data_IF_702250584919
#
_entry.id   IF_702250584919
#
_cell.length_a   1.000
_cell.length_b   1.000
_cell.length_c   1.000
_cell.angle_alpha   90.00
_cell.angle_beta   90.00
_cell.angle_gamma   90.00
#
_symmetry.space_group_name_H-M   'P 1'
#
loop_
_entity.id
_entity.type
_entity.pdbx_description
1 polymer ?
#
# COMPACT_ATOMS: atom_id res chain seq x y z
N UNK A 1 -51.41 -60.76 -14.29
CA UNK A 1 -51.31 -59.51 -14.19
C UNK A 1 -51.54 -59.44 -15.60
N UNK A 2 -52.91 -58.51 -16.33
CA UNK A 2 -53.75 -57.57 -15.68
C UNK A 2 -53.71 -56.03 -16.42
N UNK A 3 -54.52 -55.21 -17.06
CA UNK A 3 -55.61 -55.52 -17.23
C UNK A 3 -56.10 -54.43 -18.42
N UNK A 4 -56.97 -54.68 -19.32
CA UNK A 4 -58.38 -53.49 -19.77
C UNK A 4 -57.74 -52.34 -20.18
N UNK A 5 -58.11 -51.99 -21.76
CA UNK A 5 -59.26 -51.24 -22.15
C UNK A 5 -58.72 -49.75 -22.28
N UNK A 6 -59.81 -49.19 -23.31
CA UNK A 6 -59.38 -48.19 -24.24
C UNK A 6 -59.81 -46.88 -24.36
N UNK A 7 -59.02 -46.19 -25.65
CA UNK A 7 -59.30 -45.14 -26.57
C UNK A 7 -60.51 -43.59 -25.98
N UNK A 8 -60.61 -42.63 -25.37
CA UNK A 8 -61.46 -41.58 -25.42
C UNK A 8 -60.74 -40.52 -25.69
N UNK A 9 -60.93 -39.51 -26.23
CA UNK A 9 -62.23 -39.00 -27.18
C UNK A 9 -62.17 -37.55 -27.75
N UNK A 10 -61.93 -37.28 -29.55
CA UNK A 10 -61.42 -35.56 -29.55
C UNK A 10 -60.90 -34.95 -29.49
N UNK A 11 -60.55 -33.80 -29.89
CA UNK A 11 -61.00 -32.94 -30.97
C UNK A 11 -59.83 -32.47 -31.67
N UNK A 12 -60.42 -32.37 -32.94
CA UNK A 12 -59.70 -31.47 -34.09
C UNK A 12 -59.88 -29.48 -33.45
N UNK A 13 -58.62 -28.86 -34.11
CA UNK A 13 -58.42 -27.61 -34.67
C UNK A 13 -59.90 -26.49 -34.28
N UNK A 14 -59.41 -25.18 -34.59
CA UNK A 14 -58.33 -24.25 -34.72
C UNK A 14 -58.44 -23.11 -33.77
N UNK A 15 -57.40 -22.04 -33.61
CA UNK A 15 -57.40 -20.54 -33.17
C UNK A 15 -58.01 -19.96 -31.73
N UNK A 16 -57.21 -18.77 -31.56
CA UNK A 16 -57.34 -17.94 -30.81
C UNK A 16 -57.10 -17.56 -29.24
N UNK A 17 -56.13 -16.94 -29.12
CA UNK A 17 -56.03 -15.90 -27.74
C UNK A 17 -55.28 -17.28 -26.35
N UNK A 18 -54.67 -16.38 -25.06
CA UNK A 18 -54.52 -15.58 -24.63
C UNK A 18 -53.01 -15.47 -23.83
N UNK A 19 -52.35 -14.82 -23.84
CA UNK A 19 -52.25 -13.43 -23.63
C UNK A 19 -50.06 -13.25 -23.80
N UNK A 20 -49.64 -11.85 -24.48
CA UNK A 20 -48.34 -11.63 -24.06
C UNK A 20 -48.62 -9.83 -24.47
N UNK A 21 -48.59 -9.48 -22.73
CA UNK A 21 -48.96 -7.84 -22.60
C UNK A 21 -48.22 -7.68 -21.45
N UNK A 22 -47.55 -6.90 -21.46
CA UNK A 22 -46.90 -5.60 -21.89
C UNK A 22 -45.53 -5.10 -22.19
N UNK A 23 -44.96 -4.79 -23.60
CA UNK A 23 -44.10 -3.81 -23.68
C UNK A 23 -45.04 -2.43 -24.55
N UNK A 24 -45.61 -1.55 -23.67
CA UNK A 24 -46.67 -0.42 -24.39
C UNK A 24 -45.50 0.17 -25.43
N UNK A 25 -45.97 -0.03 -26.56
CA UNK A 25 -45.13 0.89 -27.70
C UNK A 25 -45.90 2.12 -27.63
N UNK A 26 -44.83 3.85 -27.34
CA UNK A 26 -45.69 4.68 -27.83
C UNK A 26 -44.75 5.44 -29.02
N UNK A 27 -45.65 4.66 -29.75
CA UNK A 27 -44.90 4.97 -31.63
C UNK A 27 -45.91 6.70 -31.42
N UNK A 28 -45.37 7.43 -31.64
CA UNK A 28 -46.41 8.55 -32.19
C UNK A 28 -46.22 8.72 -33.70
N UNK A 29 -46.85 9.26 -34.44
CA UNK A 29 -47.14 8.79 -35.94
C UNK A 29 -45.75 9.92 -36.30
N UNK A 30 -44.63 9.82 -36.97
CA UNK A 30 -43.89 10.55 -37.66
C UNK A 30 -44.22 11.45 -38.89
N UNK A 31 -44.78 12.55 -39.03
CA UNK A 31 -44.96 13.20 -39.53
C UNK A 31 -43.65 13.19 -40.11
N UNK A 32 -43.36 13.33 -41.42
CA UNK A 32 -41.90 13.84 -41.66
C UNK A 32 -40.94 14.90 -42.11
N UNK A 33 -40.78 15.91 -41.47
CA UNK A 33 -39.99 16.88 -41.44
C UNK A 33 -38.77 16.88 -41.30
N UNK A 34 -37.99 17.38 -42.24
CA UNK A 34 -36.81 16.72 -42.31
C UNK A 34 -35.91 16.66 -41.11
N UNK A 35 -35.12 15.88 -40.95
CA UNK A 35 -34.15 16.10 -39.50
C UNK A 35 -33.25 17.31 -38.79
N UNK A 36 -33.79 17.70 -38.10
CA UNK A 36 -32.66 19.16 -37.91
C UNK A 36 -31.61 17.92 -37.57
N UNK A 37 -30.11 19.01 -37.88
CA UNK A 37 -28.86 18.29 -37.59
C UNK A 37 -28.71 18.49 -35.94
N UNK A 38 -27.89 17.30 -35.33
CA UNK A 38 -28.18 17.08 -33.73
C UNK A 38 -27.74 18.67 -33.05
N UNK A 39 -28.84 18.72 -32.20
CA UNK A 39 -29.32 20.12 -31.95
C UNK A 39 -27.90 20.03 -30.71
N UNK A 40 -27.04 18.73 -30.60
CA UNK A 40 -25.96 18.66 -29.26
C UNK A 40 -25.33 18.46 -30.14
N UNK A 41 -24.05 18.89 -30.01
CA UNK A 41 -22.74 18.41 -30.51
C UNK A 41 -21.56 18.18 -29.17
N UNK A 42 -20.32 16.86 -29.07
CA UNK A 42 -19.69 17.22 -28.34
C UNK A 42 -20.18 16.65 -27.62
N UNK A 43 -20.52 15.75 -27.16
CA UNK A 43 -21.73 15.16 -25.87
C UNK A 43 -20.23 14.55 -24.77
N UNK A 44 -19.94 15.00 -23.71
CA UNK A 44 -19.20 14.55 -22.93
C UNK A 44 -19.64 14.25 -21.71
N UNK A 45 -19.10 13.31 -20.56
CA UNK A 45 -19.43 12.96 -19.29
C UNK A 45 -18.37 12.54 -18.41
N UNK A 46 -17.83 13.11 -17.05
CA UNK A 46 -17.09 12.82 -16.37
C UNK A 46 -17.32 12.94 -14.90
N UNK A 47 -16.58 11.89 -14.58
CA UNK A 47 -17.16 11.77 -12.73
C UNK A 47 -15.88 12.09 -11.74
N UNK A 48 -16.16 12.82 -10.34
CA UNK A 48 -15.00 13.39 -9.70
C UNK A 48 -14.41 12.08 -9.41
N UNK A 49 -15.17 11.02 -8.64
CA UNK A 49 -14.70 10.10 -7.85
C UNK A 49 -15.65 8.76 -8.77
N UNK A 50 -14.29 7.85 -8.85
CA UNK A 50 -14.92 6.46 -9.98
C UNK A 50 -14.28 5.24 -9.18
N UNK A 51 -14.65 5.17 -7.53
CA UNK A 51 -14.99 4.22 -6.44
C UNK A 51 -16.12 3.94 -6.67
N UNK A 52 -16.56 2.73 -6.94
CA UNK A 52 -18.20 2.28 -7.11
C UNK A 52 -18.24 2.25 -5.41
N UNK A 53 -20.00 2.09 -4.92
CA UNK A 53 -20.64 2.43 -3.84
C UNK A 53 -20.51 3.51 -3.02
N UNK A 54 -19.63 4.59 -3.94
CA UNK A 54 -19.60 5.64 -3.16
C UNK A 54 -20.12 6.72 -3.79
N UNK A 55 -20.81 8.33 -3.40
CA UNK A 55 -21.06 9.13 -4.19
C UNK A 55 -20.22 10.07 -4.67
N UNK A 56 -20.49 10.32 -5.93
CA UNK A 56 -19.55 11.57 -7.08
C UNK A 56 -20.64 12.43 -7.82
N UNK A 57 -19.32 12.95 -8.35
CA UNK A 57 -20.39 14.25 -9.22
C UNK A 57 -20.09 13.90 -10.49
N UNK A 58 -20.94 13.46 -11.97
CA UNK A 58 -20.92 13.54 -12.50
C UNK A 58 -20.89 14.98 -13.14
N UNK A 59 -20.01 15.84 -14.32
CA UNK A 59 -20.17 16.30 -14.98
C UNK A 59 -20.54 16.62 -16.57
N UNK A 60 -21.85 16.53 -16.94
CA UNK A 60 -22.28 16.69 -18.38
C UNK A 60 -21.92 18.01 -18.90
N UNK A 61 -20.92 17.66 -20.28
CA UNK A 61 -20.55 18.63 -20.84
C UNK A 61 -21.14 18.69 -22.75
N UNK A 62 -21.79 19.34 -23.23
CA UNK A 62 -22.20 19.48 -24.44
C UNK A 62 -22.58 21.15 -24.86
N UNK A 63 -22.21 21.49 -26.46
CA UNK A 63 -22.70 22.42 -27.05
C UNK A 63 -23.89 22.01 -27.80
N UNK A 64 -24.59 23.17 -27.91
CA UNK A 64 -25.81 23.31 -28.48
C UNK A 64 -25.65 24.17 -29.76
N UNK A 65 -25.87 23.33 -30.73
CA UNK A 65 -26.20 23.89 -32.44
C UNK A 65 -27.62 24.42 -32.71
N UNK A 66 -28.71 23.95 -31.64
CA UNK A 66 -29.85 24.61 -31.68
C UNK A 66 -30.67 25.08 -30.21
N UNK A 67 -31.36 25.76 -30.11
CA UNK A 67 -32.40 26.06 -28.59
C UNK A 67 -32.79 24.64 -28.15
N UNK A 68 -32.29 24.64 -27.09
CA UNK A 68 -32.71 23.80 -25.63
C UNK A 68 -33.79 23.85 -25.04
N UNK A 69 -34.86 22.93 -24.85
CA UNK A 69 -35.83 23.29 -23.87
C UNK A 69 -35.65 22.53 -23.20
N UNK A 70 -35.48 21.12 -22.76
CA UNK A 70 -35.16 20.04 -22.07
C UNK A 70 -33.83 18.96 -22.35
N UNK A 71 -33.49 18.55 -21.21
CA UNK A 71 -32.17 17.80 -21.47
C UNK A 71 -32.18 16.54 -20.51
N UNK A 72 -32.63 15.05 -21.07
CA UNK A 72 -32.95 14.35 -19.77
C UNK A 72 -31.54 13.33 -19.91
N UNK A 73 -31.10 12.93 -18.88
CA UNK A 73 -30.54 12.14 -19.13
C UNK A 73 -30.52 10.55 -17.68
N UNK A 74 -30.36 9.63 -18.80
CA UNK A 74 -30.93 7.92 -18.71
C UNK A 74 -29.86 7.24 -17.86
N UNK A 75 -29.41 7.46 -16.85
CA UNK A 75 -28.54 6.37 -16.25
C UNK A 75 -29.02 4.90 -15.91
N UNK A 76 -27.98 4.09 -16.14
CA UNK A 76 -28.49 2.82 -15.59
C UNK A 76 -28.90 2.69 -14.71
N UNK A 77 -29.23 0.81 -14.66
CA UNK A 77 -29.86 0.58 -13.59
C UNK A 77 -28.66 0.30 -12.07
N UNK A 78 -29.40 0.29 -11.12
CA UNK A 78 -28.60 0.35 -10.02
C UNK A 78 -27.91 2.19 -9.58
N UNK A 79 -28.05 2.79 -10.26
CA UNK A 79 -27.44 4.45 -10.04
C UNK A 79 -28.48 4.41 -8.79
N UNK A 80 -28.70 5.40 -7.86
CA UNK A 80 -29.33 6.33 -6.33
C UNK A 80 -29.25 7.44 -7.03
N UNK A 81 -30.05 8.46 -7.55
CA UNK A 81 -30.30 9.77 -7.67
C UNK A 81 -31.46 10.26 -6.87
N UNK A 82 -31.74 9.68 -5.60
CA UNK A 82 -32.77 10.45 -4.48
C UNK A 82 -31.91 11.43 -4.25
N UNK A 83 -31.11 12.07 -3.81
CA UNK A 83 -30.26 13.62 -3.20
C UNK A 83 -29.76 14.22 -3.94
N UNK A 84 -29.57 14.30 -5.45
CA UNK A 84 -28.88 14.99 -6.17
C UNK A 84 -28.83 16.66 -6.00
N UNK A 85 -27.91 17.22 -6.15
CA UNK A 85 -27.92 18.88 -6.33
C UNK A 85 -27.62 18.91 -7.44
N UNK A 86 -28.13 19.84 -8.13
CA UNK A 86 -28.17 20.23 -9.80
C UNK A 86 -27.23 22.00 -10.02
N UNK A 87 -26.20 21.97 -10.42
CA UNK A 87 -25.78 23.22 -11.02
C UNK A 87 -25.82 23.31 -12.54
N UNK A 88 -26.36 24.06 -13.05
CA UNK A 88 -26.08 24.22 -14.80
C UNK A 88 -25.64 25.35 -14.96
N UNK A 89 -24.33 25.71 -15.61
CA UNK A 89 -23.67 26.80 -16.28
C UNK A 89 -24.11 26.60 -17.99
N UNK A 90 -24.02 27.88 -18.61
CA UNK A 90 -23.43 27.96 -19.77
C UNK A 90 -22.70 28.48 -19.86
N UNK A 91 -21.44 28.09 -21.43
CA UNK A 91 -20.21 28.63 -21.40
C UNK A 91 -21.08 29.86 -22.88
N UNK A 92 -20.77 31.01 -22.84
CA UNK A 92 -20.63 31.72 -23.98
C UNK A 92 -19.06 32.25 -24.01
N UNK A 93 -18.52 31.76 -24.45
CA UNK A 93 -17.11 32.23 -24.75
C UNK A 93 -16.91 31.40 -23.42
N UNK A 94 -15.76 32.79 -23.21
CA UNK A 94 -14.98 32.84 -21.55
C UNK A 94 -16.12 32.95 -20.27
N UNK A 95 -17.18 33.71 -20.82
CA UNK A 95 -18.02 33.39 -19.82
C UNK A 95 -19.16 32.93 -19.08
N UNK A 96 -18.89 32.55 -17.85
CA UNK A 96 -20.09 31.26 -16.91
C UNK A 96 -21.44 32.18 -16.89
N UNK A 97 -22.36 31.74 -17.48
CA UNK A 97 -23.90 32.42 -17.03
C UNK A 97 -24.32 31.05 -16.21
N UNK A 98 -24.96 31.10 -14.87
CA UNK A 98 -25.76 30.42 -14.28
C UNK A 98 -26.93 30.22 -15.00
N UNK A 99 -27.32 29.14 -15.67
CA UNK A 99 -29.11 28.63 -15.88
C UNK A 99 -29.23 27.90 -14.66
N UNK A 100 -31.50 28.97 -14.66
CA UNK A 100 -32.29 28.08 -13.68
C UNK A 100 -32.63 27.11 -14.40
N UNK A 101 -32.10 25.79 -14.11
CA UNK A 101 -32.66 24.71 -14.38
C UNK A 101 -33.73 23.75 -13.34
N UNK A 102 -34.79 23.94 -13.97
CA UNK A 102 -35.85 22.69 -13.17
C UNK A 102 -35.49 21.38 -13.55
N UNK A 103 -35.63 20.46 -12.38
CA UNK A 103 -35.31 19.10 -12.53
C UNK A 103 -36.48 18.07 -12.05
N UNK A 104 -36.15 17.18 -12.10
CA UNK A 104 -37.22 15.89 -11.90
C UNK A 104 -36.76 14.49 -11.62
N UNK A 105 -36.71 14.41 -10.82
CA UNK A 105 -35.87 12.57 -10.88
C UNK A 105 -37.29 11.31 -11.63
N UNK A 106 -37.07 10.74 -12.51
CA UNK A 106 -38.00 9.68 -13.02
C UNK A 106 -37.35 8.48 -12.92
N UNK A 107 -37.39 7.74 -11.81
CA UNK A 107 -36.49 6.35 -11.79
C UNK A 107 -34.89 6.28 -12.04
N UNK A 108 -34.26 6.43 -12.92
CA UNK A 108 -32.82 6.67 -13.08
C UNK A 108 -32.87 7.41 -14.55
N UNK A 109 -34.02 8.37 -15.18
CA UNK A 109 -33.94 9.35 -15.85
C UNK A 109 -33.95 10.76 -14.90
N UNK A 110 -32.80 11.41 -14.89
CA UNK A 110 -33.01 12.50 -14.53
C UNK A 110 -32.96 13.93 -16.04
N UNK A 111 -34.48 14.34 -15.85
CA UNK A 111 -35.11 15.26 -16.13
C UNK A 111 -35.02 17.08 -15.73
N UNK A 112 -34.40 17.55 -16.71
CA UNK A 112 -34.09 18.97 -16.63
C UNK A 112 -34.59 19.80 -18.13
N UNK A 113 -35.33 20.83 -17.24
CA UNK A 113 -36.28 21.88 -18.16
C UNK A 113 -36.00 23.01 -18.29
N UNK A 114 -35.49 23.91 -18.73
CA UNK A 114 -34.72 25.31 -19.31
C UNK A 114 -35.78 26.50 -19.52
N UNK A 115 -36.18 27.05 -18.60
CA UNK A 115 -36.33 28.46 -18.93
C UNK A 115 -36.57 29.90 -18.13
N UNK A 116 -35.94 30.21 -19.22
CA UNK A 116 -35.78 30.34 -20.90
C UNK A 116 -35.16 29.28 -21.11
N UNK A 117 -35.39 28.81 -22.68
CA UNK A 117 -34.75 28.06 -23.07
C UNK A 117 -32.60 28.30 -23.78
N UNK A 118 -32.07 27.50 -23.60
CA UNK A 118 -30.58 27.64 -23.81
C UNK A 118 -30.26 28.11 -25.06
N UNK A 119 -29.77 28.89 -25.63
CA UNK A 119 -29.66 29.29 -27.03
C UNK A 119 -28.38 28.50 -27.97
N UNK A 120 -28.63 28.93 -29.26
CA UNK A 120 -28.01 27.69 -29.93
C UNK A 120 -26.05 28.58 -29.94
N UNK A 121 -25.10 27.92 -29.57
CA UNK A 121 -23.94 28.10 -29.92
C UNK A 121 -22.93 28.01 -28.50
N UNK A 122 -24.07 27.92 -27.31
CA UNK A 122 -23.84 27.41 -26.24
C UNK A 122 -23.18 26.73 -26.01
N UNK A 123 -21.69 26.02 -24.77
CA UNK A 123 -21.46 25.33 -24.15
C UNK A 123 -22.34 24.50 -22.54
N UNK A 124 -23.26 23.80 -22.95
CA UNK A 124 -23.96 23.71 -21.31
C UNK A 124 -22.80 22.81 -20.51
N UNK A 125 -23.21 23.10 -19.34
CA UNK A 125 -21.94 22.11 -18.42
C UNK A 125 -23.10 22.34 -17.07
N UNK A 126 -23.50 20.75 -17.17
CA UNK A 126 -24.45 20.06 -16.25
C UNK A 126 -23.61 19.87 -14.92
N UNK A 127 -23.59 20.40 -13.71
CA UNK A 127 -22.69 19.32 -12.83
C UNK A 127 -23.71 18.73 -11.72
N UNK A 128 -24.10 17.31 -11.71
CA UNK A 128 -24.98 16.74 -10.39
C UNK A 128 -24.37 15.84 -10.08
N UNK A 129 -24.35 16.68 -8.56
CA UNK A 129 -23.80 16.04 -7.58
C UNK A 129 -24.32 15.27 -6.73
N UNK A 130 -23.54 14.47 -5.50
CA UNK A 130 -24.64 13.59 -4.82
C UNK A 130 -25.28 12.01 -5.59
N UNK A 131 -24.75 12.04 -6.65
CA UNK A 131 -25.13 10.21 -7.43
C UNK A 131 -24.43 9.69 -6.70
N UNK A 132 -24.70 8.45 -6.16
CA UNK A 132 -24.40 7.38 -5.65
C UNK A 132 -24.29 6.11 -6.94
N UNK A 133 -22.86 5.82 -6.92
CA UNK A 133 -22.82 4.63 -7.72
C UNK A 133 -23.34 3.02 -6.86
N UNK A 134 -23.52 2.43 -7.78
CA UNK A 134 -23.45 0.96 -7.63
C UNK A 134 -22.38 0.16 -7.02
N UNK A 135 -22.69 -1.01 -6.37
CA UNK A 135 -21.02 -1.76 -5.89
C UNK A 135 -20.31 -2.27 -6.77
N UNK A 136 -21.26 -2.37 -7.68
CA UNK A 136 -20.62 -3.71 -9.08
C UNK A 136 -20.07 -2.42 -10.27
N UNK A 137 -18.43 -2.32 -10.41
CA UNK A 137 -17.95 -1.06 -11.51
C UNK A 137 -18.21 -1.82 -12.29
N UNK A 138 -17.42 -1.05 -13.61
CA UNK A 138 -17.68 -1.56 -15.10
C UNK A 138 -17.88 -0.16 -16.01
N UNK A 139 -17.82 -0.61 -17.30
CA UNK A 139 -18.14 0.42 -18.43
C UNK A 139 -20.06 0.52 -18.65
N UNK A 140 -19.88 2.05 -18.66
CA UNK A 140 -21.37 1.82 -18.40
C UNK A 140 -21.54 3.16 -19.38
N UNK A 141 -22.83 3.43 -20.00
CA UNK A 141 -23.13 4.77 -21.05
C UNK A 141 -24.41 5.23 -20.31
N UNK A 142 -24.52 6.33 -20.75
CA UNK A 142 -25.66 7.62 -19.93
C UNK A 142 -26.47 7.75 -21.32
N UNK A 143 -27.47 7.58 -21.10
CA UNK A 143 -28.28 7.96 -22.26
C UNK A 143 -28.83 9.36 -22.19
N UNK A 144 -28.42 10.20 -23.24
CA UNK A 144 -28.79 11.38 -23.69
C UNK A 144 -29.97 11.90 -24.71
N UNK A 145 -30.98 12.37 -24.40
CA UNK A 145 -32.39 12.96 -24.81
C UNK A 145 -32.31 14.42 -24.77
N UNK A 146 -32.59 15.12 -25.70
CA UNK A 146 -33.58 16.38 -25.43
C UNK A 146 -34.47 16.73 -26.39
N UNK A 147 -35.10 17.76 -26.09
CA UNK A 147 -36.00 18.80 -26.47
C UNK A 147 -35.56 20.16 -27.48
N UNK A 148 -36.16 20.07 -28.43
CA UNK A 148 -35.50 21.25 -29.19
C UNK A 148 -36.50 22.11 -30.03
N UNK A 149 -36.58 22.77 -29.64
CA UNK A 149 -37.92 24.12 -30.99
C UNK A 149 -39.09 23.25 -30.55
N UNK A 150 -39.28 22.31 -29.56
CA UNK A 150 -40.64 21.08 -29.61
C UNK A 150 -40.23 19.41 -30.37
N UNK A 151 -39.42 19.82 -30.76
CA UNK A 151 -38.80 18.03 -31.23
C UNK A 151 -38.05 17.15 -30.24
N UNK A 152 -38.49 16.05 -30.14
CA UNK A 152 -37.68 15.44 -29.43
C UNK A 152 -36.35 14.61 -30.48
N UNK A 153 -34.90 14.72 -29.47
CA UNK A 153 -34.14 13.80 -30.46
C UNK A 153 -33.12 13.14 -28.97
N UNK A 154 -32.15 12.86 -29.76
CA UNK A 154 -31.37 11.68 -29.10
C UNK A 154 -29.85 11.37 -29.59
N UNK A 155 -28.84 11.42 -28.96
CA UNK A 155 -27.27 11.56 -28.62
C UNK A 155 -26.88 10.76 -28.52
N UNK A 156 -25.76 10.00 -29.44
CA UNK A 156 -24.42 8.76 -28.50
C UNK A 156 -24.96 9.09 -27.58
N UNK A 157 -24.77 7.81 -26.70
CA UNK A 157 -24.84 7.57 -25.10
C UNK A 157 -22.92 7.76 -24.72
N UNK A 158 -22.64 8.65 -24.04
CA UNK A 158 -21.15 8.86 -23.77
C UNK A 158 -21.25 7.76 -22.47
N UNK A 159 -19.67 7.18 -22.93
CA UNK A 159 -19.39 5.79 -22.01
C UNK A 159 -18.77 6.48 -20.82
N UNK A 160 -18.87 5.89 -19.44
CA UNK A 160 -17.79 6.07 -18.77
C UNK A 160 -17.67 4.85 -17.57
N UNK A 161 -16.35 4.59 -17.10
CA UNK A 161 -16.13 3.70 -16.00
C UNK A 161 -15.77 4.24 -14.44
N UNK A 162 -16.05 3.21 -13.81
CA UNK A 162 -15.47 3.36 -12.50
C UNK A 162 -15.78 1.71 -12.17
N UNK A 163 -13.99 1.80 -10.87
CA UNK A 163 -14.18 0.53 -10.36
C UNK A 163 -14.81 0.14 -9.34
N UNK A 164 -15.53 -1.25 -9.43
CA UNK A 164 -16.45 -1.76 -8.59
C UNK A 164 -15.53 -1.64 -7.23
N UNK A 165 -16.81 -1.12 -5.73
CA UNK A 165 -16.37 -1.13 -4.56
C UNK A 165 -15.10 -2.49 -4.46
N UNK A 166 -14.00 -2.04 -3.38
CA UNK A 166 -13.13 -2.66 -2.55
C UNK A 166 -13.55 -3.19 -1.71
N UNK A 167 -12.87 -4.77 -1.89
CA UNK A 167 -13.44 -5.80 -0.91
C UNK A 167 -13.38 -5.31 0.91
N UNK A 168 -12.03 -4.78 1.32
CA UNK A 168 -11.61 -3.74 2.09
C UNK A 168 -12.70 -2.57 2.83
N UNK A 169 -13.21 -2.01 2.09
CA UNK A 169 -14.66 -1.15 2.10
C UNK A 169 -15.98 -1.68 2.40
N UNK A 170 -16.13 -3.23 1.71
CA UNK A 170 -17.47 -3.58 2.11
C UNK A 170 -17.14 -4.04 3.56
N UNK A 171 -15.50 -4.97 3.66
CA UNK A 171 -15.30 -5.32 5.10
C UNK A 171 -15.83 -3.94 6.25
N UNK A 172 -15.11 -2.80 5.54
CA UNK A 172 -15.69 -1.86 6.78
C UNK A 172 -16.90 -1.23 6.58
N UNK A 173 -17.82 -1.34 5.93
CA UNK A 173 -18.78 -1.33 6.06
C UNK A 173 -19.66 -2.02 6.79
N UNK A 174 -19.52 -3.59 7.01
CA UNK A 174 -19.87 -4.34 7.43
C UNK A 174 -19.44 -4.23 9.07
N UNK A 175 -18.10 -3.83 8.95
CA UNK A 175 -17.38 -3.54 10.73
C UNK A 175 -18.30 -2.46 11.64
N UNK A 176 -18.76 -1.13 10.30
CA UNK A 176 -19.28 -0.35 11.37
C UNK A 176 -20.68 -0.72 11.38
N UNK A 177 -21.51 -1.53 11.45
CA UNK A 177 -22.59 -2.30 11.73
C UNK A 177 -22.54 -3.00 13.07
N UNK A 178 -21.52 -3.69 13.48
CA UNK A 178 -21.12 -4.58 14.66
C UNK A 178 -20.87 -3.94 15.79
N UNK A 179 -21.88 -4.30 16.70
CA UNK A 179 -21.92 -3.90 17.81
C UNK A 179 -20.68 -4.05 18.60
N UNK A 180 -19.82 -4.85 18.49
CA UNK A 180 -18.57 -4.78 18.98
C UNK A 180 -17.63 -3.88 18.69
N UNK A 181 -17.54 -3.59 17.20
CA UNK A 181 -16.91 -2.57 16.78
C UNK A 181 -17.60 -1.33 17.79
N UNK A 182 -18.75 -0.89 17.60
CA UNK A 182 -19.22 0.35 18.22
C UNK A 182 -18.56 0.38 19.70
N UNK A 183 -18.77 -0.59 20.75
CA UNK A 183 -18.25 -0.46 21.70
C UNK A 183 -16.67 -0.47 21.74
N UNK A 184 -15.71 -1.00 20.94
CA UNK A 184 -14.42 -0.61 20.99
C UNK A 184 -13.69 0.64 20.51
N UNK A 185 -14.59 1.45 19.92
CA UNK A 185 -14.56 2.61 19.39
C UNK A 185 -15.04 3.67 20.24
N UNK A 186 -15.56 3.44 21.53
CA UNK A 186 -15.59 4.47 22.31
C UNK A 186 -14.65 4.60 23.14
N UNK A 187 -13.25 3.41 23.32
CA UNK A 187 -11.88 3.67 24.34
C UNK A 187 -11.48 4.86 22.88
N UNK A 188 -11.40 6.22 23.31
CA UNK A 188 -10.22 7.12 22.66
C UNK A 188 -9.17 6.73 22.00
N UNK A 189 -8.28 5.62 22.75
CA UNK A 189 -7.18 4.87 22.22
C UNK A 189 -7.05 3.95 21.10
N UNK A 190 -8.27 3.21 21.17
CA UNK A 190 -8.49 2.30 20.33
C UNK A 190 -9.29 3.00 19.13
N UNK A 191 -10.35 4.21 19.41
CA UNK A 191 -10.80 4.77 18.34
C UNK A 191 -9.57 5.52 17.35
N UNK A 192 -8.58 6.08 17.90
CA UNK A 192 -7.34 6.25 16.94
C UNK A 192 -5.96 5.66 16.95
N UNK A 193 -5.89 4.62 16.92
CA UNK A 193 -5.03 3.54 17.38
C UNK A 193 -5.30 2.39 16.67
N UNK A 194 -6.17 2.09 16.84
CA UNK A 194 -6.61 0.24 16.38
C UNK A 194 -7.86 0.44 15.68
N UNK A 195 -8.45 1.19 15.05
CA UNK A 195 -9.95 1.06 14.40
C UNK A 195 -9.57 0.25 13.49
N UNK A 196 -11.05 -1.03 13.70
CA UNK A 196 -11.31 -2.12 12.92
C UNK A 196 -11.72 -1.75 11.38
N UNK A 197 -12.60 -0.73 11.09
CA UNK A 197 -12.77 -0.25 10.15
C UNK A 197 -11.03 0.21 9.46
N UNK A 198 -10.44 1.07 9.94
CA UNK A 198 -9.25 1.35 9.57
C UNK A 198 -8.13 0.16 9.21
N UNK A 199 -7.57 -0.53 10.23
CA UNK A 199 -7.37 -2.32 10.28
C UNK A 199 -7.03 -2.85 8.61
N UNK A 200 -8.64 -3.20 8.47
CA UNK A 200 -9.26 -3.51 7.40
C UNK A 200 -8.72 -2.94 5.89
N UNK A 201 -8.39 -1.68 5.86
CA UNK A 201 -8.47 -0.39 4.57
C UNK A 201 -6.69 -0.56 4.84
N UNK A 202 -6.50 -0.68 5.94
CA UNK A 202 -4.73 -0.37 5.69
C UNK A 202 -4.05 -1.52 5.73
N UNK A 203 -4.42 -2.23 5.80
CA UNK A 203 -3.56 -3.66 5.69
C UNK A 203 -3.21 -4.32 3.95
N UNK A 204 -4.28 -3.92 3.18
CA UNK A 204 -3.84 -4.26 1.78
C UNK A 204 -2.97 -3.21 1.07
N UNK A 205 -3.66 -2.12 1.70
CA UNK A 205 -2.87 -0.67 0.95
C UNK A 205 -1.11 -0.62 1.49
N UNK A 206 -1.10 -0.81 2.85
CA UNK A 206 0.21 -1.03 3.45
C UNK A 206 1.38 -2.57 2.68
N UNK A 207 0.33 -3.59 2.77
CA UNK A 207 1.19 -4.73 1.73
C UNK A 207 2.48 -4.12 0.66
N UNK A 208 1.85 -3.21 0.11
CA UNK A 208 2.57 -2.64 -1.29
C UNK A 208 4.19 -2.24 -0.77
N UNK A 209 4.18 -1.48 0.11
CA UNK A 209 4.93 -0.55 1.31
C UNK A 209 5.80 -1.06 1.88
N UNK A 210 5.42 -2.16 2.61
CA UNK A 210 6.28 -3.59 3.09
C UNK A 210 6.90 -4.27 2.25
N UNK A 211 6.33 -4.55 0.72
CA UNK A 211 7.31 -5.36 -0.03
C UNK A 211 8.33 -4.31 -0.36
N UNK A 212 8.18 -2.55 -0.45
CA UNK A 212 9.33 -1.89 -0.49
C UNK A 212 10.05 -1.90 0.02
N UNK A 213 9.90 -2.20 1.58
CA UNK A 213 10.43 -1.96 2.43
C UNK A 213 11.82 -3.02 2.54
N UNK A 214 11.23 -4.66 2.54
CA UNK A 214 11.53 -5.99 1.85
C UNK A 214 12.49 -5.76 0.62
N UNK A 215 11.86 -5.06 -0.50
CA UNK A 215 12.82 -5.16 -1.60
C UNK A 215 14.13 -4.00 -1.49
N UNK A 216 13.87 -2.93 -0.84
CA UNK A 216 15.14 -1.95 -0.09
C UNK A 216 16.22 -2.90 0.18
N UNK A 217 16.05 -3.97 1.51
CA UNK A 217 17.16 -4.39 2.02
C UNK A 217 17.69 -5.73 1.13
N UNK A 218 16.89 -6.34 0.44
CA UNK A 218 17.06 -7.63 -0.04
C UNK A 218 18.20 -6.55 -1.13
N UNK A 219 17.69 -5.91 -2.01
CA UNK A 219 19.01 -5.41 -2.78
C UNK A 219 20.28 -4.38 -2.34
N UNK A 220 19.69 -3.91 -1.16
CA UNK A 220 21.25 -3.13 -0.40
C UNK A 220 22.43 -3.95 0.42
N UNK A 221 21.56 -5.53 1.17
CA UNK A 221 22.76 -5.93 2.18
C UNK A 221 23.16 -6.97 0.90
N UNK A 222 22.69 -7.48 -0.05
CA UNK A 222 23.82 -8.19 -0.86
C UNK A 222 25.15 -7.15 -0.91
N UNK A 223 24.98 -6.09 -1.80
CA UNK A 223 25.68 -4.78 -1.94
C UNK A 223 26.56 -4.51 -0.16
N UNK A 224 25.99 -4.27 0.90
CA UNK A 224 26.46 -4.12 1.80
C UNK A 224 27.71 -5.83 2.48
N UNK A 225 26.81 -6.55 1.96
CA UNK A 225 28.28 -7.68 2.00
C UNK A 225 29.27 -7.96 1.51
N UNK A 226 28.85 -7.40 0.04
CA UNK A 226 30.28 -7.66 -0.58
C UNK A 226 31.25 -6.12 0.00
N UNK A 227 30.72 -5.15 -0.33
CA UNK A 227 31.42 -4.13 0.05
C UNK A 227 32.13 -3.97 1.63
N UNK A 228 31.06 -4.76 2.97
CA UNK A 228 31.91 -5.02 4.10
C UNK A 228 32.99 -5.97 3.95
N UNK A 229 32.98 -7.18 3.11
CA UNK A 229 34.20 -7.92 2.95
C UNK A 229 35.18 -7.47 2.67
N UNK A 230 35.20 -6.38 1.41
CA UNK A 230 36.29 -5.92 0.93
C UNK A 230 36.99 -4.68 1.69
N UNK A 231 36.35 -4.04 2.59
CA UNK A 231 36.46 -3.38 3.16
C UNK A 231 37.08 -3.92 4.95
N UNK A 232 36.68 -5.11 4.99
CA UNK A 232 37.24 -6.02 6.06
C UNK A 232 38.87 -6.33 5.82
N UNK A 233 38.89 -6.60 4.90
CA UNK A 233 40.06 -7.29 4.22
C UNK A 233 40.83 -5.93 3.80
N UNK A 234 40.80 -4.78 2.85
CA UNK A 234 41.40 -3.65 3.58
C UNK A 234 41.97 -3.29 4.62
N UNK A 235 40.84 -3.01 5.61
CA UNK A 235 41.24 -3.21 7.41
C UNK A 235 42.44 -3.68 8.09
N UNK A 236 42.71 -5.22 7.16
CA UNK A 236 43.48 -6.38 8.03
C UNK A 236 44.80 -5.87 7.10
N UNK A 237 44.83 -5.35 5.93
CA UNK A 237 45.54 -5.15 4.73
C UNK A 237 47.16 -4.95 5.74
N UNK A 238 48.52 -5.45 5.37
CA UNK A 238 49.86 -5.04 5.62
C UNK A 238 49.98 -3.44 4.77
N UNK A 239 49.35 -3.10 3.63
CA UNK A 239 49.65 -1.51 3.30
C UNK A 239 49.42 -0.68 4.12
N UNK A 240 49.82 0.48 4.65
CA UNK A 240 49.61 1.29 5.69
C UNK A 240 48.50 2.49 4.97
N UNK A 241 48.76 2.71 4.08
CA UNK A 241 47.39 3.37 3.29
C UNK A 241 45.93 2.91 3.23
N UNK A 242 45.89 1.69 2.61
CA UNK A 242 44.48 0.97 2.14
C UNK A 242 43.93 0.68 3.75
N UNK A 243 44.83 0.33 4.63
CA UNK A 243 44.19 0.30 6.30
C UNK A 243 43.55 1.07 6.81
N UNK A 244 44.43 2.63 6.43
CA UNK A 244 43.63 4.14 6.69
C UNK A 244 43.01 4.10 6.45
N UNK A 245 42.71 4.33 5.11
CA UNK A 245 41.34 4.72 4.29
C UNK A 245 40.21 3.60 5.01
N UNK A 246 40.58 2.15 4.35
CA UNK A 246 39.58 1.98 5.55
C UNK A 246 39.09 2.01 6.63
N UNK A 247 39.94 2.32 7.50
CA UNK A 247 39.79 2.55 8.99
C UNK A 247 38.89 4.13 9.08
N UNK A 248 38.93 4.70 8.18
CA UNK A 248 38.55 6.14 8.13
C UNK A 248 37.31 6.04 7.63
N UNK A 249 37.20 5.15 6.57
CA UNK A 249 35.28 5.30 6.26
C UNK A 249 34.79 4.20 7.28
N UNK A 250 35.07 3.06 7.46
CA UNK A 250 34.39 2.28 8.72
C UNK A 250 34.00 3.07 10.08
N UNK A 251 35.04 4.05 10.18
CA UNK A 251 35.26 4.88 11.39
C UNK A 251 33.85 6.31 11.63
N UNK A 252 34.12 6.77 10.53
CA UNK A 252 33.24 7.66 9.85
C UNK A 252 31.76 7.19 9.97
N UNK A 253 31.45 6.29 8.87
CA UNK A 253 29.94 6.12 8.30
C UNK A 253 29.45 5.25 10.04
N UNK A 254 29.95 4.27 10.97
CA UNK A 254 29.61 3.98 12.20
C UNK A 254 29.34 5.14 13.00
N UNK A 255 30.22 6.05 13.21
CA UNK A 255 30.40 7.12 14.08
C UNK A 255 29.29 8.65 13.53
N UNK A 256 29.05 8.07 12.78
CA UNK A 256 27.48 9.20 12.17
C UNK A 256 26.53 8.62 12.22
N UNK A 257 24.69 9.06 12.20
CA UNK A 257 23.85 8.83 12.54
C UNK A 257 23.14 8.23 11.08
N UNK A 258 23.13 7.22 10.47
CA UNK A 258 22.01 6.99 9.51
C UNK A 258 21.46 8.29 8.54
N UNK A 259 20.03 8.67 9.45
CA UNK A 259 19.43 9.55 9.36
C UNK A 259 20.31 10.91 8.60
N UNK A 260 21.39 11.38 8.93
CA UNK A 260 22.24 12.03 8.50
C UNK A 260 22.87 11.96 7.33
N UNK A 261 23.56 10.50 7.05
CA UNK A 261 23.89 9.92 5.68
C UNK A 261 22.84 9.89 4.94
N UNK A 262 21.48 9.68 5.34
CA UNK A 262 20.58 9.61 4.16
C UNK A 262 20.39 11.25 3.32
N UNK A 263 19.97 12.18 4.45
CA UNK A 263 20.38 13.20 4.38
C UNK A 263 21.29 14.14 3.57
N UNK A 264 21.99 13.60 3.76
CA UNK A 264 23.67 14.26 3.08
C UNK A 264 23.33 13.63 1.61
N UNK A 265 23.04 12.88 1.13
CA UNK A 265 22.78 11.70 0.13
C UNK A 265 21.53 12.42 -0.96
N UNK A 266 20.63 12.60 -0.82
CA UNK A 266 19.71 13.03 -0.46
C UNK A 266 19.58 14.43 -1.65
N UNK A 267 20.01 15.39 0.13
CA UNK A 267 19.76 16.98 -0.76
C UNK A 267 21.70 17.28 -1.46
N UNK A 268 22.53 16.71 -0.52
CA UNK A 268 23.78 16.72 -1.64
C UNK A 268 23.91 16.38 -2.55
N UNK A 269 24.33 15.18 -3.03
CA UNK A 269 24.23 14.66 -4.54
C UNK A 269 23.84 15.10 -5.19
N UNK A 270 22.28 16.01 -5.31
CA UNK A 270 21.64 16.87 -6.09
C UNK A 270 22.62 18.42 -6.38
N UNK A 271 23.00 18.68 -5.37
CA UNK A 271 23.33 19.92 -5.28
C UNK A 271 25.14 19.63 -6.04
N UNK A 272 25.49 18.41 -5.89
CA UNK A 272 26.66 18.40 -6.73
C UNK A 272 26.26 17.95 -8.33
N UNK A 273 24.87 17.99 -8.76
CA UNK A 273 24.72 18.02 -9.75
C UNK A 273 24.22 16.40 -10.08
N UNK A 274 24.20 15.05 -9.43
CA UNK A 274 24.17 13.95 -9.11
C UNK A 274 22.95 13.65 -8.58
N UNK A 275 21.91 13.10 -10.20
CA UNK A 275 20.74 12.79 -9.90
C UNK A 275 20.42 11.46 -10.35
N UNK A 276 20.49 10.54 -8.89
CA UNK A 276 19.62 9.47 -8.99
C UNK A 276 18.25 9.28 -8.61
N UNK A 277 17.62 8.04 -9.12
CA UNK A 277 16.27 7.75 -8.44
C UNK A 277 16.39 7.40 -6.86
N UNK A 278 15.05 8.40 -6.41
CA UNK A 278 15.08 8.42 -5.12
C UNK A 278 15.50 6.73 -4.26
N UNK A 279 15.11 5.51 -4.67
CA UNK A 279 14.80 4.15 -4.72
C UNK A 279 16.56 3.87 -4.84
N UNK A 280 17.26 4.00 -5.65
CA UNK A 280 18.30 3.89 -5.87
C UNK A 280 18.80 4.29 -5.18
N UNK A 281 18.81 5.46 -4.74
CA UNK A 281 19.76 6.64 -3.61
C UNK A 281 19.85 5.62 -2.47
N UNK A 282 18.68 5.30 -1.63
CA UNK A 282 18.34 4.65 -0.50
C UNK A 282 18.67 3.16 -0.72
N UNK A 283 18.70 2.55 -1.68
CA UNK A 283 19.47 1.30 -1.75
C UNK A 283 21.08 1.85 -1.35
N UNK A 284 21.99 2.45 -1.98
CA UNK A 284 23.33 3.15 -2.49
C UNK A 284 23.81 3.30 -0.53
N UNK A 285 22.25 3.90 -0.27
CA UNK A 285 22.67 4.42 1.41
C UNK A 285 22.88 3.76 2.78
N UNK A 286 22.19 2.88 2.66
CA UNK A 286 21.72 1.67 3.04
C UNK A 286 22.73 0.70 2.99
N UNK A 287 23.44 0.39 2.03
CA UNK A 287 24.66 -0.60 1.36
C UNK A 287 25.71 0.34 1.97
N UNK A 288 25.95 1.36 2.04
CA UNK A 288 27.33 1.72 1.97
C UNK A 288 27.23 1.96 3.64
N UNK A 289 25.99 2.56 4.63
CA UNK A 289 25.92 2.48 5.83
C UNK A 289 26.23 0.60 6.19
N UNK A 290 25.28 0.14 6.07
CA UNK A 290 25.57 -1.62 6.63
C UNK A 290 26.81 -2.31 6.11
N UNK A 291 27.67 -1.47 5.20
CA UNK A 291 28.95 -2.29 4.67
C UNK A 291 30.25 -1.85 5.96
N UNK A 292 30.34 -0.72 6.42
CA UNK A 292 31.01 -0.52 7.46
C UNK A 292 30.71 -1.57 8.95
N UNK A 293 29.54 -1.24 9.58
CA UNK A 293 29.15 -2.58 9.98
C UNK A 293 29.39 -4.25 9.61
N UNK A 294 29.43 -4.39 8.61
CA UNK A 294 29.70 -5.42 8.32
C UNK A 294 31.10 -6.37 8.43
N UNK A 295 31.45 -4.95 7.98
CA UNK A 295 33.03 -4.68 7.62
C UNK A 295 33.76 -5.34 8.86
N UNK A 296 33.45 -4.53 10.32
CA UNK A 296 33.72 -4.85 11.54
C UNK A 296 33.19 -6.37 12.09
N UNK A 297 31.97 -6.63 11.77
CA UNK A 297 31.24 -8.35 12.09
C UNK A 297 32.42 -8.90 11.14
N UNK A 298 33.18 -8.54 10.14
CA UNK A 298 33.94 -10.13 9.77
C UNK A 298 34.95 -10.13 9.46
N UNK A 299 35.59 -8.83 9.96
CA UNK A 299 37.07 -8.33 10.87
C UNK A 299 37.15 -9.22 12.44
N UNK A 300 36.19 -9.02 12.78
CA UNK A 300 35.99 -9.73 14.49
C UNK A 300 35.88 -11.05 14.26
N UNK A 301 35.12 -11.58 13.37
CA UNK A 301 34.63 -12.49 13.11
C UNK A 301 36.05 -13.54 12.53
N UNK A 302 36.61 -13.11 11.62
CA UNK A 302 38.14 -13.70 11.46
C UNK A 302 38.58 -13.94 12.55
N UNK A 303 39.48 -12.50 13.15
CA UNK A 303 40.11 -12.57 14.47
C UNK A 303 39.74 -12.94 15.53
N UNK A 304 38.46 -13.66 15.97
CA UNK A 304 37.82 -14.97 16.68
C UNK A 304 38.69 -16.30 17.10
N UNK A 305 38.71 -16.40 15.42
CA UNK A 305 39.63 -17.67 15.19
C UNK A 305 41.03 -18.21 15.99
N UNK A 306 41.33 -19.11 16.65
CA UNK A 306 41.95 -19.26 17.41
C UNK A 306 43.59 -19.46 16.51
N UNK A 307 44.89 -19.00 17.20
CA UNK A 307 45.86 -18.50 16.73
C UNK A 307 46.53 -19.85 15.63
N UNK A 308 46.18 -21.44 16.89
CA UNK A 308 46.25 -22.63 16.99
C UNK A 308 46.17 -23.30 15.36
N UNK A 309 44.61 -22.28 14.92
CA UNK A 309 44.09 -22.79 13.64
C UNK A 309 44.83 -22.49 12.63
N UNK A 310 45.06 -21.37 12.65
CA UNK A 310 46.22 -20.64 11.26
C UNK A 310 47.33 -21.33 11.17
N UNK A 311 48.12 -21.45 12.45
CA UNK A 311 49.75 -22.32 13.35
C UNK A 311 49.43 -23.75 12.28
N UNK A 312 48.54 -24.30 12.82
CA UNK A 312 48.74 -25.63 12.35
C UNK A 312 47.95 -25.58 10.97
N UNK A 313 47.39 -24.72 10.49
CA UNK A 313 47.18 -24.93 8.70
C UNK A 313 48.63 -24.41 8.03
N UNK A 314 49.44 -24.18 8.80
CA UNK A 314 50.56 -23.46 7.78
C UNK A 314 51.65 -24.76 8.68
N UNK A 315 51.68 -25.59 9.82
CA UNK A 315 52.70 -26.67 9.95
C UNK A 315 52.33 -28.01 8.97
N UNK A 316 51.09 -27.96 8.37
CA UNK A 316 50.76 -28.38 6.95
C UNK A 316 51.17 -28.39 5.56
N UNK A 317 51.52 -27.05 5.59
CA UNK A 317 52.39 -26.73 4.33
C UNK A 317 51.03 -25.34 3.65
N UNK A 318 50.39 -25.69 4.47
CA UNK A 318 49.45 -24.33 3.82
C UNK A 318 49.43 -22.60 3.48
N UNK A 319 49.73 -22.51 2.85
CA UNK A 319 49.83 -20.89 2.14
C UNK A 319 48.68 -19.75 2.99
N UNK A 320 48.92 -18.77 2.89
CA UNK A 320 48.03 -17.88 4.24
C UNK A 320 46.60 -18.07 3.20
N UNK A 321 46.55 -17.96 1.71
CA UNK A 321 45.10 -18.16 1.10
C UNK A 321 44.60 -19.35 1.40
N UNK A 322 45.42 -20.69 1.10
CA UNK A 322 44.72 -22.11 1.59
C UNK A 322 44.32 -22.18 3.03
N UNK A 323 44.97 -21.57 3.99
CA UNK A 323 44.37 -21.45 5.19
C UNK A 323 43.11 -20.97 5.47
N UNK A 324 43.42 -19.56 4.56
CA UNK A 324 42.04 -18.67 4.36
C UNK A 324 41.01 -19.27 4.38
N UNK A 325 41.10 -19.73 3.08
CA UNK A 325 39.86 -20.30 1.98
C UNK A 325 39.25 -21.63 2.78
N UNK A 326 40.17 -22.13 3.15
CA UNK A 326 39.82 -24.21 3.43
C UNK A 326 39.48 -24.39 4.89
N UNK A 327 40.16 -23.02 6.34
CA UNK A 327 40.12 -23.21 7.01
C UNK A 327 39.63 -22.24 8.31
N UNK A 328 40.08 -21.18 7.71
CA UNK A 328 39.34 -19.74 8.60
C UNK A 328 38.42 -19.40 8.09
N UNK A 329 38.15 -18.93 7.11
CA UNK A 329 36.49 -18.69 5.94
C UNK A 329 35.48 -19.13 6.60
N UNK A 330 35.59 -20.55 6.52
CA UNK A 330 34.13 -21.63 6.52
C UNK A 330 34.05 -21.52 8.28
N UNK A 331 34.67 -21.37 9.55
CA UNK A 331 34.50 -21.36 10.30
C UNK A 331 33.91 -20.04 10.85
N UNK A 332 34.26 -19.10 10.29
CA UNK A 332 34.49 -17.50 10.42
C UNK A 332 32.76 -17.21 10.03
N UNK A 333 32.41 -17.92 8.74
CA UNK A 333 31.14 -17.75 8.38
C UNK A 333 29.79 -18.06 9.42
N UNK A 334 30.33 -19.28 9.88
CA UNK A 334 29.32 -19.84 11.07
C UNK A 334 28.80 -18.87 12.73
N UNK A 335 30.22 -18.11 12.55
CA UNK A 335 30.62 -17.55 13.95
C UNK A 335 29.57 -15.96 13.50
N UNK A 336 30.08 -15.13 12.29
CA UNK A 336 29.43 -14.11 11.77
C UNK A 336 27.91 -14.34 11.26
N UNK A 337 27.17 -15.30 11.10
CA UNK A 337 25.75 -15.37 10.44
C UNK A 337 24.94 -14.50 11.48
N UNK A 338 24.70 -14.96 13.18
CA UNK A 338 24.39 -14.69 13.74
C UNK A 338 23.65 -13.10 13.88
N UNK A 339 25.26 -12.34 14.14
CA UNK A 339 25.43 -11.06 14.15
C UNK A 339 25.09 -10.41 12.73
N UNK A 340 24.90 -10.75 11.77
CA UNK A 340 25.08 -10.53 10.41
C UNK A 340 23.23 -10.40 10.28
N UNK A 341 23.18 -11.49 10.45
CA UNK A 341 21.40 -11.56 10.74
C UNK A 341 20.82 -10.57 11.49
N UNK A 342 21.34 -10.36 12.82
CA UNK A 342 20.84 -8.74 13.60
C UNK A 342 20.98 -7.73 13.22
N UNK A 343 21.91 -7.17 11.99
CA UNK A 343 22.42 -6.07 11.30
C UNK A 343 21.06 -6.34 10.08
N UNK A 344 21.22 -7.53 9.48
CA UNK A 344 20.03 -7.50 8.66
C UNK A 344 18.36 -6.89 9.23
N UNK A 345 18.45 -7.13 10.11
CA UNK A 345 16.84 -7.10 11.15
C UNK A 345 17.10 -5.06 11.39
N UNK A 346 17.88 -5.34 11.48
CA UNK A 346 18.53 -3.67 11.83
C UNK A 346 18.01 -2.82 10.79
N UNK A 347 18.92 -2.83 9.35
CA UNK A 347 18.44 -2.42 7.96
C UNK A 347 17.28 -2.49 7.82
N UNK A 348 16.50 -3.37 7.76
CA UNK A 348 14.83 -3.41 7.43
C UNK A 348 14.35 -2.48 8.45
N UNK A 349 14.14 -2.17 9.79
CA UNK A 349 13.70 -1.44 10.46
C UNK A 349 14.28 -0.13 9.99
N UNK A 350 15.76 0.05 9.47
CA UNK A 350 16.28 1.78 9.39
C UNK A 350 15.66 1.84 7.90
N UNK A 351 15.17 1.14 7.27
CA UNK A 351 14.17 1.32 5.75
C UNK A 351 13.40 2.85 6.21
N UNK A 352 12.84 2.73 7.44
CA UNK A 352 11.28 3.45 7.77
C UNK A 352 12.43 5.21 8.01
N UNK A 353 13.71 4.99 7.90
CA UNK A 353 14.27 6.68 7.88
C UNK A 353 14.05 7.02 6.87
N UNK A 354 14.10 6.67 5.36
CA UNK A 354 13.78 7.02 4.10
C UNK A 354 12.34 7.64 3.94
N UNK A 355 11.64 7.41 4.59
CA UNK A 355 9.73 8.10 4.90
C UNK A 355 10.38 9.83 4.74
N UNK A 356 11.28 10.36 5.43
CA UNK A 356 11.55 11.78 5.74
C UNK A 356 12.50 12.09 4.13
N UNK A 357 12.78 11.65 3.58
CA UNK A 357 13.29 12.16 2.30
C UNK A 357 12.31 11.75 1.21
N UNK A 358 11.12 11.31 1.04
CA UNK A 358 9.81 10.57 0.13
C UNK A 358 10.02 9.63 -0.93
N UNK A 359 10.97 8.37 -0.42
CA UNK A 359 10.90 7.14 -0.56
C UNK A 359 9.38 6.50 -0.09
N UNK A 360 8.88 6.00 -1.06
CA UNK A 360 7.81 5.49 -0.37
C UNK A 360 7.90 4.27 0.14
N UNK A 361 8.07 3.75 1.28
CA UNK A 361 8.19 2.67 1.45
C UNK A 361 7.15 2.84 2.94
N UNK A 362 6.98 1.54 3.87
CA UNK A 362 5.65 1.23 4.56
C UNK A 362 5.59 2.46 5.33
N UNK A 363 6.75 2.86 6.26
CA UNK A 363 6.73 3.98 6.90
C UNK A 363 6.11 5.31 6.34
N UNK A 364 6.30 5.78 5.20
CA UNK A 364 5.74 6.88 4.44
C UNK A 364 4.64 6.28 3.80
N UNK A 365 3.77 5.05 3.37
CA UNK A 365 2.53 4.79 3.21
C UNK A 365 1.78 4.96 4.08
N UNK A 366 2.22 4.58 5.27
CA UNK A 366 1.68 4.94 6.74
C UNK A 366 1.65 5.68 7.08
N UNK A 367 2.08 6.86 7.09
CA UNK A 367 2.09 8.32 6.85
C UNK A 367 0.93 8.66 6.23
N UNK A 368 1.01 8.73 4.65
CA UNK A 368 0.24 8.90 3.75
C UNK A 368 -1.40 8.43 3.93
N UNK A 369 -1.54 7.22 4.61
CA UNK A 369 -2.82 6.69 5.05
C UNK A 369 -3.66 7.78 6.20
N UNK A 370 -2.79 7.38 7.23
CA UNK A 370 -3.10 8.51 8.54
C UNK A 370 -3.25 9.88 8.07
N UNK A 371 -2.52 10.43 7.29
CA UNK A 371 -2.85 11.88 6.98
C UNK A 371 -4.16 12.12 6.18
N UNK A 372 -4.20 10.96 5.10
CA UNK A 372 -5.72 11.05 4.65
C UNK A 372 -6.58 10.88 5.22
N UNK A 373 -6.66 9.88 6.43
CA UNK A 373 -7.66 9.29 7.21
C UNK A 373 -7.85 10.14 8.09
N UNK A 374 -7.24 10.90 8.77
CA UNK A 374 -7.33 11.70 10.28
C UNK A 374 -6.93 10.93 11.28
N UNK A 375 -6.33 9.77 10.63
CA UNK A 375 -6.44 8.03 12.09
C UNK A 375 -4.75 7.73 11.95
N UNK A 376 -4.36 7.17 13.26
CA UNK A 376 -3.05 6.84 13.05
C UNK A 376 -3.03 5.33 13.15
N UNK A 377 -4.25 5.04 13.07
CA UNK A 377 -4.19 3.44 12.94
C UNK A 377 -3.31 2.51 12.08
N UNK A 378 -3.28 3.30 10.84
CA UNK A 378 -2.28 2.68 9.90
C UNK A 378 -0.67 2.62 10.42
N UNK A 379 -0.42 3.14 11.02
CA UNK A 379 0.76 3.37 12.20
C UNK A 379 1.23 1.60 13.10
N UNK A 380 0.37 1.29 13.81
CA UNK A 380 -0.29 0.22 14.21
C UNK A 380 0.20 -1.03 13.37
N UNK A 381 -0.69 -0.83 11.89
CA UNK A 381 -0.59 -1.24 11.18
C UNK A 381 0.64 -1.85 10.80
N UNK A 382 1.08 -0.91 10.34
CA UNK A 382 2.76 -1.10 9.76
C UNK A 382 3.97 -1.89 10.80
N UNK A 383 3.34 -1.12 12.18
CA UNK A 383 4.40 -2.29 13.39
C UNK A 383 4.43 -3.58 13.32
N UNK A 384 2.71 -4.08 13.22
CA UNK A 384 2.54 -5.48 12.81
C UNK A 384 3.11 -5.83 11.67
N UNK A 385 3.19 -5.16 10.21
CA UNK A 385 4.31 -5.61 9.13
C UNK A 385 5.17 -5.99 9.47
N UNK A 386 6.10 -4.74 10.39
CA UNK A 386 7.70 -5.03 11.30
C UNK A 386 8.06 -6.40 11.90
N UNK A 387 7.01 -6.50 12.96
CA UNK A 387 7.18 -7.62 13.62
C UNK A 387 6.73 -9.01 12.86
N UNK A 388 6.35 -9.02 12.06
CA UNK A 388 6.22 -10.27 10.58
C UNK A 388 7.42 -11.04 10.14
N UNK A 389 8.62 -10.09 10.13
CA UNK A 389 9.30 -9.94 9.74
C UNK A 389 10.58 -10.27 10.47
N UNK A 390 10.58 -9.37 11.69
CA UNK A 390 11.49 -9.12 12.79
C UNK A 390 11.60 -10.66 13.83
N UNK A 391 10.27 -10.59 14.47
CA UNK A 391 10.20 -11.88 15.52
C UNK A 391 10.78 -13.35 14.54
N UNK A 392 10.31 -13.61 13.63
CA UNK A 392 10.65 -15.32 13.06
C UNK A 392 12.45 -15.13 12.79
N UNK A 393 13.02 -13.27 12.98
CA UNK A 393 14.53 -13.82 12.66
C UNK A 393 15.02 -13.65 13.55
N UNK A 394 14.61 -13.08 14.77
CA UNK A 394 15.24 -12.64 16.20
C UNK A 394 15.08 -14.72 16.44
N UNK A 395 13.96 -15.13 16.58
CA UNK A 395 13.74 -16.10 16.78
C UNK A 395 15.06 -17.30 15.95
N UNK A 396 15.34 -16.99 15.00
CA UNK A 396 16.08 -17.92 14.21
C UNK A 396 18.03 -17.46 14.47
N UNK A 397 17.80 -16.43 14.86
CA UNK A 397 19.62 -16.05 15.35
C UNK A 397 19.75 -16.56 16.65
N UNK A 398 19.06 -16.49 17.63
CA UNK A 398 18.73 -16.97 18.96
C UNK A 398 18.96 -18.85 18.62
N UNK A 399 18.21 -19.52 17.88
CA UNK A 399 18.54 -20.76 17.09
C UNK A 399 20.24 -20.99 16.42
N UNK A 400 20.30 -19.92 16.38
CA UNK A 400 21.91 -20.48 15.49
C UNK A 400 23.12 -20.23 16.48
N UNK A 401 22.86 -18.78 17.72
CA UNK A 401 23.57 -18.88 18.93
C UNK A 401 23.74 -19.80 19.70
N UNK A 402 22.71 -20.28 20.32
CA UNK A 402 22.41 -21.64 20.97
C UNK A 402 23.06 -22.96 20.21
N UNK A 403 23.30 -23.22 18.72
CA UNK A 403 23.87 -24.47 18.42
C UNK A 403 25.14 -24.02 18.14
N UNK A 404 26.12 -22.30 18.22
CA UNK A 404 27.37 -22.59 17.93
C UNK A 404 27.99 -22.58 19.71
N UNK A 405 27.13 -22.22 20.63
CA UNK A 405 27.68 -22.01 21.98
C UNK A 405 27.37 -23.53 22.00
N UNK A 406 26.85 -24.44 22.07
CA UNK A 406 27.31 -25.90 22.34
C UNK A 406 27.97 -26.34 21.70
N UNK A 407 28.61 -25.89 20.17
CA UNK A 407 29.86 -26.40 19.71
C UNK A 407 30.84 -26.55 20.19
N UNK A 408 30.97 -24.97 20.50
CA UNK A 408 32.45 -24.23 21.15
C UNK A 408 32.86 -24.61 22.94
N UNK A 409 31.29 -24.74 23.68
CA UNK A 409 31.57 -25.56 24.43
C UNK A 409 31.11 -26.58 25.03
N UNK A 410 31.48 -27.42 25.01
CA UNK A 410 30.96 -28.95 25.94
C UNK A 410 30.31 -29.01 26.71
N UNK A 411 29.10 -28.22 27.02
CA UNK A 411 28.36 -27.60 27.65
C UNK A 411 26.88 -28.62 27.27
N UNK A 412 25.90 -29.43 27.88
CA UNK A 412 25.19 -29.96 27.81
C UNK A 412 23.67 -28.80 27.34
N UNK A 413 23.06 -28.97 26.30
CA UNK A 413 22.17 -28.07 26.38
C UNK A 413 20.87 -27.13 26.99
N UNK A 414 20.80 -26.56 27.47
CA UNK A 414 19.97 -26.08 28.56
C UNK A 414 18.59 -25.89 27.32
N UNK A 415 17.45 -26.54 28.02
CA UNK A 415 16.55 -26.72 27.07
C UNK A 415 15.48 -25.85 26.58
N UNK A 416 15.63 -25.16 25.79
CA UNK A 416 14.60 -23.39 25.22
C UNK A 416 13.66 -23.95 25.73
N UNK A 417 12.69 -24.89 25.81
CA UNK A 417 11.49 -25.26 26.21
C UNK A 417 10.91 -25.16 27.98
N UNK A 418 12.01 -24.59 28.39
CA UNK A 418 11.65 -24.06 29.76
C UNK A 418 12.07 -22.71 30.08
N UNK A 419 12.24 -22.18 29.08
CA UNK A 419 11.93 -20.55 29.71
C UNK A 419 10.85 -20.33 28.57
N UNK A 420 9.92 -20.51 29.47
CA UNK A 420 8.72 -19.86 29.64
C UNK A 420 8.98 -18.62 29.93
N UNK A 421 8.08 -17.52 29.10
CA UNK A 421 8.17 -16.04 29.58
C UNK A 421 8.82 -15.28 27.96
N UNK A 422 7.37 -15.19 27.48
CA UNK A 422 7.56 -14.20 25.90
C UNK A 422 7.54 -12.74 27.06
N UNK A 423 8.70 -11.78 26.84
CA UNK A 423 8.79 -10.83 27.23
C UNK A 423 9.74 -10.61 28.86
N UNK A 424 10.62 -10.12 28.29
CA UNK A 424 11.61 -9.42 29.68
C UNK A 424 11.90 -9.76 30.74
N UNK A 425 13.87 -10.44 30.81
CA UNK A 425 14.34 -10.35 32.32
C UNK A 425 15.32 -9.06 32.08
N UNK A 426 15.19 -8.49 33.16
CA UNK A 426 16.42 -7.43 33.35
C UNK A 426 17.53 -8.20 33.83
N UNK A 427 18.41 -6.99 33.55
CA UNK A 427 19.57 -7.60 33.17
C UNK A 427 20.10 -7.83 34.72
N UNK A 428 20.61 -9.30 34.79
CA UNK A 428 21.22 -9.87 36.04
C UNK A 428 21.95 -8.79 36.60
N UNK A 429 21.40 -8.58 37.74
CA UNK A 429 23.30 -7.82 38.96
C UNK A 429 24.00 -8.58 39.31
N UNK A 430 25.05 -8.07 38.33
CA UNK A 430 26.82 -8.63 38.75
C UNK A 430 26.19 -8.80 40.55
N UNK A 431 28.00 -9.53 40.70
CA UNK A 431 27.70 -9.81 42.10
C UNK A 431 27.91 -8.51 43.11
N UNK A 432 26.61 -8.02 44.12
CA UNK A 432 26.98 -7.48 44.73
C UNK A 432 26.83 -8.18 45.83
N UNK A 433 26.95 -9.05 46.16
CA UNK A 433 27.27 -10.23 47.59
C UNK A 433 28.47 -10.26 47.94
N UNK A 434 29.64 -9.32 47.77
CA UNK A 434 30.39 -9.29 48.13
C UNK A 434 31.48 -7.89 48.98
N UNK A 435 30.56 -6.88 48.84
CA UNK A 435 30.56 -6.14 49.51
C UNK A 435 30.05 -5.47 50.95
N UNK A 436 29.21 -6.28 51.38
CA UNK A 436 28.49 -6.50 53.09
C UNK A 436 28.92 -7.21 53.98
N UNK A 437 29.46 -8.01 53.23
CA UNK A 437 30.58 -8.94 54.65
C UNK A 437 31.63 -8.21 54.91
N UNK A 438 31.98 -7.02 54.79
CA UNK A 438 33.32 -5.50 55.26
C UNK A 438 32.44 -5.21 55.64
N UNK A 439 31.46 -5.08 56.32
CA UNK A 439 30.99 -3.78 57.09
C UNK A 439 30.04 -4.30 58.55
N UNK A 440 29.98 -5.92 59.01
CA UNK A 440 29.96 -5.86 60.12
C UNK A 440 31.17 -6.11 61.44
N UNK A 441 32.40 -6.17 60.62
CA UNK A 441 33.54 -6.48 61.78
C UNK A 441 33.61 -5.39 62.48
N UNK A 442 33.48 -4.09 62.41
CA UNK A 442 33.98 -3.14 63.03
C UNK A 442 33.24 -2.73 64.29
N UNK A 443 32.30 -2.86 64.31
CA UNK A 443 30.76 -2.90 65.71
C UNK A 443 31.01 -3.58 66.52
N UNK A 444 31.68 -4.50 66.55
CA UNK A 444 31.75 -5.19 68.11
C UNK A 444 33.54 -5.66 68.69
N UNK A 445 33.75 -5.21 69.49
CA UNK A 445 35.11 -5.41 70.51
C UNK A 445 36.88 -4.88 69.53
#
# INVERSE_FOLDING_TARGET
>A
MGTASPRALNSRWPAVAVVLLAMALFVVPAIAAAAPGDALVGVEITLNNTSGGSLTRFTFVAKSAAPIDSLDLAFPRGFDLSKITLDVVTLEGLTRVPVTAKHEVDGTALKMTFSPPIGSGATIRAQIRDVRLPATGGEHEVGVTYVSQGTAGSVASPEFTFETVKTSELLSRWLDEQPWVKSWNTVDALRLFAQPQKIAIAVPLLFVGWLTSITLVAIAFPFAIVGGLALAFARMSKIPPVRWFAGLYINVIRGTPLFLQIYIAFVGLPIAGVRAPLFITGVLVLALNSSAYLAEIFRAGIQSIHKGQFEAASSVGMTYWQAMQHVIVPQTVKRVLPTMTSEFILLFKDTALLSAVGVFELMLYSNSIATRSGNLTPFVVAAVYYLIITIPLINWVGRLEAKLAVAEGGQTPQNPNKRGGLFWRPASAGPIAEYEASAEVHESR
#
